data_IF_807793720538
#
_entry.id   IF_807793720538
#
_cell.length_a   1.000
_cell.length_b   1.000
_cell.length_c   1.000
_cell.angle_alpha   90.00
_cell.angle_beta   90.00
_cell.angle_gamma   90.00
#
_symmetry.space_group_name_H-M   'P 1'
#
loop_
_entity.id
_entity.type
_entity.pdbx_description
1 polymer ?
#
# COMPACT_ATOMS: atom_id res chain seq x y z
N UNK A 1 0.44 -21.71 22.27
CA UNK A 1 -0.60 -22.83 21.79
C UNK A 1 -0.01 -24.03 20.46
N UNK A 2 0.35 -25.08 21.37
CA UNK A 2 0.48 -26.19 20.11
C UNK A 2 -0.26 -26.17 19.40
N UNK A 3 -0.04 -25.94 18.04
CA UNK A 3 -0.97 -26.08 16.64
C UNK A 3 -0.63 -27.20 16.12
N UNK A 4 -1.94 -28.20 15.74
CA UNK A 4 -2.46 -29.52 15.59
C UNK A 4 -1.61 -29.48 14.09
N UNK A 5 -0.65 -30.19 14.16
CA UNK A 5 -0.03 -31.09 12.30
C UNK A 5 -1.02 -30.97 11.06
N UNK A 6 -1.01 -30.64 9.94
CA UNK A 6 -1.72 -30.54 9.13
C UNK A 6 -2.05 -32.58 8.74
N UNK A 7 -3.35 -32.47 8.94
CA UNK A 7 -3.52 -34.12 8.87
C UNK A 7 -3.67 -34.23 7.51
N UNK A 8 -3.59 -35.68 6.49
CA UNK A 8 -4.18 -36.23 5.23
C UNK A 8 -5.34 -35.87 5.01
N UNK A 9 -6.31 -35.78 5.84
CA UNK A 9 -7.70 -35.58 6.47
C UNK A 9 -8.11 -34.17 5.70
N UNK A 10 -7.24 -33.37 6.46
CA UNK A 10 -7.34 -31.86 5.43
C UNK A 10 -7.08 -31.43 4.64
N UNK A 11 -5.79 -31.90 4.03
CA UNK A 11 -5.14 -31.77 2.66
C UNK A 11 -6.28 -32.01 1.76
N UNK A 12 -6.84 -33.63 1.94
CA UNK A 12 -8.01 -33.78 0.66
C UNK A 12 -9.37 -33.31 1.12
N UNK A 13 -9.56 -32.10 2.14
CA UNK A 13 -10.77 -31.50 1.92
C UNK A 13 -10.60 -30.37 0.87
N UNK A 14 -9.13 -29.50 1.65
CA UNK A 14 -8.97 -28.59 0.94
C UNK A 14 -8.59 -28.58 -0.85
N UNK A 15 -7.97 -29.90 -0.67
CA UNK A 15 -7.82 -30.22 -2.90
C UNK A 15 -9.34 -30.59 -3.36
N UNK A 16 -9.95 -30.92 -2.87
CA UNK A 16 -11.43 -30.96 -3.16
C UNK A 16 -12.00 -29.67 -3.39
N UNK A 17 -12.11 -28.45 -2.06
CA UNK A 17 -12.65 -27.50 -1.88
C UNK A 17 -12.19 -26.40 -3.15
N UNK A 18 -10.90 -26.51 -3.69
CA UNK A 18 -10.19 -25.79 -4.69
C UNK A 18 -10.76 -26.60 -6.04
N UNK A 19 -11.06 -27.85 -6.11
CA UNK A 19 -11.92 -28.54 -7.76
C UNK A 19 -12.82 -27.99 -7.08
N UNK A 20 -14.15 -28.12 -6.60
CA UNK A 20 -15.13 -27.85 -6.82
C UNK A 20 -15.72 -26.08 -6.55
N UNK A 21 -14.24 -25.04 -6.48
CA UNK A 21 -14.04 -24.02 -6.65
C UNK A 21 -14.40 -23.60 -7.79
N UNK A 22 -13.18 -24.41 -8.84
CA UNK A 22 -12.83 -24.07 -10.11
C UNK A 22 -13.73 -24.75 -11.13
N UNK A 23 -14.42 -25.34 -10.77
CA UNK A 23 -15.93 -25.86 -11.79
C UNK A 23 -16.88 -24.78 -11.39
N UNK A 24 -16.74 -23.96 -9.93
CA UNK A 24 -18.08 -23.21 -10.04
C UNK A 24 -17.36 -21.65 -10.30
N UNK A 25 -16.55 -21.80 -10.88
CA UNK A 25 -15.72 -20.48 -11.51
C UNK A 25 -15.82 -20.59 -13.20
N UNK A 26 -16.28 -21.51 -13.66
CA UNK A 26 -15.54 -21.71 -14.55
C UNK A 26 -17.55 -21.77 -15.55
N UNK A 27 -18.24 -21.60 -14.52
CA UNK A 27 -19.73 -21.30 -14.70
C UNK A 27 -20.11 -19.30 -14.33
N UNK A 28 -20.39 -19.10 -15.05
CA UNK A 28 -20.83 -16.97 -15.18
C UNK A 28 -21.63 -17.10 -13.51
N UNK A 29 -22.95 -17.67 -13.74
CA UNK A 29 -23.10 -17.32 -12.58
C UNK A 29 -22.73 -17.81 -11.48
N UNK A 30 -22.18 -18.77 -11.30
CA UNK A 30 -21.72 -19.10 -9.87
C UNK A 30 -21.12 -18.18 -9.75
N UNK A 31 -19.79 -17.71 -10.73
CA UNK A 31 -18.73 -16.83 -10.55
C UNK A 31 -19.14 -15.30 -10.32
N UNK A 32 -20.14 -15.46 -10.27
CA UNK A 32 -20.72 -14.12 -10.01
C UNK A 32 -21.61 -13.95 -8.82
N UNK A 33 -21.79 -15.38 -8.10
CA UNK A 33 -22.47 -14.97 -6.94
C UNK A 33 -21.84 -14.90 -5.53
N UNK A 34 -22.27 -14.31 -4.58
CA UNK A 34 -21.45 -13.98 -3.18
C UNK A 34 -21.07 -15.46 -2.55
N UNK A 35 -21.61 -16.71 -3.02
CA UNK A 35 -21.23 -18.02 -2.62
C UNK A 35 -19.72 -18.30 -2.76
N UNK A 36 -18.93 -17.74 -3.75
CA UNK A 36 -18.00 -18.02 -4.29
C UNK A 36 -16.96 -16.62 -3.90
N UNK A 37 -17.35 -15.83 -3.51
CA UNK A 37 -16.38 -14.63 -3.02
C UNK A 37 -16.44 -14.85 -1.48
N UNK A 38 -17.33 -15.94 -1.05
CA UNK A 38 -17.17 -16.63 0.25
C UNK A 38 -15.91 -17.45 0.27
N UNK A 39 -16.06 -18.26 -0.84
CA UNK A 39 -15.05 -19.68 -1.02
C UNK A 39 -13.93 -19.27 -1.06
N UNK A 40 -13.64 -17.91 -2.03
CA UNK A 40 -12.21 -17.66 -2.06
C UNK A 40 -11.66 -16.73 -1.11
N UNK A 41 -12.32 -16.14 -0.43
CA UNK A 41 -11.96 -15.19 0.85
C UNK A 41 -11.47 -16.71 1.87
N UNK A 42 -12.51 -17.47 1.93
CA UNK A 42 -12.00 -18.60 3.25
C UNK A 42 -11.04 -19.29 2.27
N UNK A 43 -10.74 -19.36 1.54
CA UNK A 43 -9.39 -20.31 1.12
C UNK A 43 -8.07 -19.03 1.08
N UNK A 44 -8.43 -17.64 0.35
CA UNK A 44 -7.13 -17.19 0.98
C UNK A 44 -7.04 -16.72 2.61
N UNK A 45 -7.73 -16.83 3.73
CA UNK A 45 -7.16 -17.02 4.67
C UNK A 45 -6.74 -18.35 5.11
N UNK A 46 -7.29 -19.45 4.99
CA UNK A 46 -6.66 -20.93 5.09
C UNK A 46 -5.62 -21.12 4.36
N UNK A 47 -4.57 -20.29 2.90
CA UNK A 47 -3.89 -20.48 2.61
C UNK A 47 -2.82 -19.92 3.61
N UNK A 48 -3.08 -18.47 4.15
CA UNK A 48 -2.33 -17.70 4.60
C UNK A 48 -1.95 -18.62 6.42
N UNK A 49 -3.19 -19.28 6.62
CA UNK A 49 -3.16 -19.84 7.85
C UNK A 49 -2.26 -21.39 7.39
N UNK A 50 -2.04 -21.56 6.95
CA UNK A 50 -1.07 -23.25 6.15
C UNK A 50 0.31 -22.67 6.04
N UNK A 51 0.54 -21.32 5.86
CA UNK A 51 2.13 -20.86 5.44
C UNK A 51 2.17 -20.95 7.02
N UNK A 52 1.54 -20.38 7.72
CA UNK A 52 2.12 -20.76 9.12
C UNK A 52 1.67 -22.22 10.08
N UNK A 53 1.76 -23.23 9.47
CA UNK A 53 1.55 -24.46 9.39
C UNK A 53 2.40 -25.69 8.64
N UNK A 54 3.47 -24.85 8.01
CA UNK A 54 5.28 -25.69 7.60
C UNK A 54 5.47 -26.28 6.96
N UNK A 55 4.78 -26.25 5.76
CA UNK A 55 5.92 -26.36 4.50
C UNK A 55 6.52 -25.28 3.69
N UNK A 56 8.06 -24.98 4.18
CA UNK A 56 9.07 -24.40 3.79
C UNK A 56 9.16 -24.09 2.31
N UNK A 57 8.81 -25.16 1.54
CA UNK A 57 9.13 -25.11 -0.17
C UNK A 57 8.03 -24.54 -0.93
N UNK A 58 8.33 -23.03 -1.77
CA UNK A 58 7.60 -22.27 -2.19
C UNK A 58 6.14 -22.15 -1.91
N UNK A 59 6.07 -20.86 -1.59
CA UNK A 59 4.96 -19.71 -1.12
C UNK A 59 4.73 -19.60 -2.69
N UNK A 60 3.61 -20.25 -2.95
CA UNK A 60 2.52 -20.23 -3.87
C UNK A 60 1.56 -19.49 -3.94
N UNK A 61 1.71 -18.16 -3.66
CA UNK A 61 0.94 -17.05 -3.82
C UNK A 61 -0.42 -16.97 -5.04
N UNK A 62 -0.46 -18.14 -5.41
CA UNK A 62 -1.13 -18.45 -6.78
C UNK A 62 -2.81 -18.08 -6.29
N UNK A 63 -3.70 -17.93 -4.71
CA UNK A 63 -4.95 -17.56 -4.72
C UNK A 63 -5.19 -16.02 -5.14
N UNK A 64 -4.47 -14.77 -4.60
CA UNK A 64 -4.58 -13.98 -5.16
C UNK A 64 -4.76 -13.76 -6.90
N UNK A 65 -4.04 -14.74 -7.48
CA UNK A 65 -4.10 -14.84 -9.13
C UNK A 65 -5.72 -15.56 -9.23
N UNK A 66 -5.52 -16.33 -8.73
CA UNK A 66 -7.40 -17.17 -8.75
C UNK A 66 -8.30 -15.88 -8.70
N UNK A 67 -8.16 -15.22 -7.26
CA UNK A 67 -8.96 -14.42 -6.71
C UNK A 67 -8.97 -13.43 -7.59
N UNK A 68 -8.12 -12.68 -8.28
CA UNK A 68 -7.86 -11.71 -9.19
C UNK A 68 -9.10 -11.97 -10.71
N UNK A 69 -8.54 -13.46 -11.20
CA UNK A 69 -9.16 -14.44 -12.19
C UNK A 69 -10.63 -13.96 -11.96
N UNK A 70 -11.40 -14.27 -10.71
CA UNK A 70 -12.40 -14.12 -10.33
C UNK A 70 -13.32 -12.75 -9.94
N UNK A 71 -12.38 -12.04 -9.81
CA UNK A 71 -12.32 -10.31 -9.80
C UNK A 71 -13.02 -9.87 -11.20
N UNK A 72 -11.77 -10.36 -12.46
CA UNK A 72 -12.37 -10.17 -13.60
C UNK A 72 -13.51 -10.57 -13.95
N UNK A 73 -13.97 -12.29 -13.94
CA UNK A 73 -14.72 -12.68 -14.52
C UNK A 73 -16.03 -12.21 -14.12
N UNK A 74 -16.26 -11.33 -12.92
CA UNK A 74 -17.56 -10.38 -12.37
C UNK A 74 -17.75 -9.36 -13.29
N UNK A 75 -16.90 -8.90 -13.95
CA UNK A 75 -17.04 -7.77 -14.90
C UNK A 75 -18.00 -6.64 -14.29
N UNK A 76 -17.88 -6.00 -13.53
CA UNK A 76 -18.24 -4.97 -12.56
C UNK A 76 -19.54 -5.39 -11.72
N UNK A 77 -19.88 -6.77 -11.95
CA UNK A 77 -20.92 -7.39 -11.09
C UNK A 77 -20.70 -7.17 -9.18
N UNK A 78 -20.91 -6.23 -8.82
CA UNK A 78 -20.76 -5.70 -7.62
C UNK A 78 -22.24 -6.17 -6.98
N UNK A 79 -21.55 -7.03 -5.45
CA UNK A 79 -23.07 -7.29 -4.86
C UNK A 79 -23.48 -5.80 -4.25
N UNK A 80 -25.01 -6.55 -4.82
CA UNK A 80 -25.61 -5.10 -3.68
C UNK A 80 -26.33 -5.24 -2.33
N UNK A 81 -25.45 -6.80 -1.82
CA UNK A 81 -25.81 -6.87 -0.53
C UNK A 81 -24.68 -6.54 0.28
N UNK A 82 -25.10 -5.76 1.40
CA UNK A 82 -23.56 -5.51 2.62
C UNK A 82 -22.70 -6.51 2.78
N UNK A 83 -23.14 -7.74 2.79
CA UNK A 83 -22.07 -8.88 2.99
C UNK A 83 -21.49 -9.27 1.76
N UNK A 84 -21.60 -9.53 0.83
CA UNK A 84 -21.25 -9.23 -0.91
C UNK A 84 -20.66 -8.24 -1.43
N UNK A 85 -20.77 -6.98 -0.52
CA UNK A 85 -20.04 -5.71 -0.44
C UNK A 85 -19.15 -5.82 0.11
N UNK A 86 -18.67 -6.22 1.07
CA UNK A 86 -17.45 -6.28 2.59
C UNK A 86 -16.64 -7.23 1.60
N UNK A 87 -17.05 -8.70 0.99
CA UNK A 87 -16.64 -9.39 0.94
C UNK A 87 -15.61 -8.86 -0.31
N UNK A 88 -16.63 -8.37 -1.29
CA UNK A 88 -15.57 -8.01 -2.55
C UNK A 88 -14.93 -6.68 -2.23
N UNK A 89 -14.68 -5.81 -1.14
CA UNK A 89 -13.86 -5.07 -0.97
C UNK A 89 -12.80 -5.90 -0.17
N UNK A 90 -12.89 -7.05 0.33
CA UNK A 90 -11.62 -7.56 1.05
C UNK A 90 -11.03 -8.09 0.39
N UNK A 91 -11.48 -9.24 -0.90
CA UNK A 91 -10.84 -9.88 -1.85
C UNK A 91 -10.45 -8.47 -2.51
N UNK A 92 -10.34 -7.80 -3.13
CA UNK A 92 -9.82 -6.48 -3.67
C UNK A 92 -9.11 -5.90 -3.34
N UNK A 93 -8.70 -5.60 -2.13
CA UNK A 93 -7.58 -4.83 -1.29
C UNK A 93 -6.79 -6.04 -1.58
N UNK A 94 -6.75 -7.30 -1.10
CA UNK A 94 -5.99 -7.91 -1.01
C UNK A 94 -5.28 -8.30 -1.97
N UNK A 95 -5.93 -8.69 -3.21
CA UNK A 95 -5.59 -9.03 -4.30
C UNK A 95 -4.61 -7.85 -5.28
N UNK A 96 -5.26 -6.56 -4.74
CA UNK A 96 -4.24 -5.04 -5.28
C UNK A 96 -3.24 -4.88 -4.74
N UNK A 97 -3.20 -5.04 -3.08
CA UNK A 97 -1.57 -5.17 -2.28
C UNK A 97 -1.11 -6.26 -3.35
N UNK A 98 -1.05 -7.31 -3.42
CA UNK A 98 -0.22 -8.43 -3.95
C UNK A 98 -0.01 -8.01 -5.21
N UNK A 99 -0.54 -7.47 -6.61
CA UNK A 99 -0.18 -7.37 -7.39
C UNK A 99 0.87 -6.63 -7.83
N UNK A 100 1.37 -5.65 -6.34
CA UNK A 100 2.12 -4.46 -6.14
C UNK A 100 3.94 -5.53 -6.83
N UNK A 101 3.61 -6.47 -5.89
CA UNK A 101 4.76 -7.73 -5.77
C UNK A 101 4.74 -8.82 -6.73
N UNK A 102 3.42 -9.63 -7.20
CA UNK A 102 3.32 -10.46 -7.70
C UNK A 102 3.08 -10.04 -9.26
N UNK A 103 3.75 -10.32 -10.71
CA UNK A 103 3.92 -9.61 -12.02
C UNK A 103 2.80 -10.65 -12.55
N UNK A 104 2.51 -11.79 -12.18
CA UNK A 104 1.18 -12.44 -12.50
C UNK A 104 0.07 -12.15 -12.74
N UNK A 105 0.22 -10.81 -11.61
CA UNK A 105 -1.58 -10.70 -11.69
C UNK A 105 -1.28 -9.08 -11.80
N UNK A 106 -2.06 -8.72 -13.14
CA UNK A 106 -1.74 -7.27 -14.10
C UNK A 106 -3.42 -7.24 -14.39
N UNK A 107 -3.98 -6.09 -14.00
CA UNK A 107 -4.78 -4.95 -14.05
C UNK A 107 -5.22 -4.14 -15.81
N UNK A 108 -6.04 -4.08 -16.17
CA UNK A 108 -6.05 -2.97 -17.67
C UNK A 108 -6.31 -1.94 -16.45
N UNK A 109 -6.96 -0.68 -17.35
CA UNK A 109 -6.53 0.51 -16.33
C UNK A 109 -8.09 0.64 -16.19
N UNK A 110 -9.31 0.14 -17.04
CA UNK A 110 -10.64 0.04 -17.04
C UNK A 110 -11.28 -0.93 -15.98
N UNK A 111 -10.24 -2.13 -15.36
CA UNK A 111 -10.70 -2.57 -14.39
C UNK A 111 -10.40 -1.86 -13.27
N UNK A 112 -8.87 -1.22 -12.84
CA UNK A 112 -8.43 -0.28 -11.90
C UNK A 112 -9.31 0.68 -11.87
N UNK A 113 -10.10 1.36 -12.58
CA UNK A 113 -11.42 2.19 -12.58
C UNK A 113 -12.32 1.45 -11.82
N UNK A 114 -12.50 0.75 -12.21
CA UNK A 114 -13.75 0.06 -11.82
C UNK A 114 -13.65 -0.45 -10.02
N UNK A 115 -12.69 -0.85 -9.77
CA UNK A 115 -12.00 -1.12 -8.91
C UNK A 115 -12.09 -0.36 -7.50
N UNK A 116 -11.52 1.10 -8.27
CA UNK A 116 -11.64 2.42 -7.65
C UNK A 116 -12.97 2.75 -7.34
N UNK A 117 -13.78 3.01 -8.32
CA UNK A 117 -15.43 2.85 -7.75
C UNK A 117 -15.88 2.06 -6.71
N UNK A 118 -15.89 0.60 -7.13
CA UNK A 118 -16.07 -0.14 -5.66
C UNK A 118 -15.33 0.28 -4.66
N UNK A 119 -14.38 0.37 -4.05
CA UNK A 119 -13.96 0.58 -3.32
C UNK A 119 -14.01 2.22 -2.40
N UNK A 120 -14.55 3.77 -3.51
CA UNK A 120 -15.36 4.53 -3.02
C UNK A 120 -16.67 4.46 -2.32
N UNK A 121 -17.26 3.68 -2.56
CA UNK A 121 -18.49 3.19 -2.84
C UNK A 121 -18.83 3.41 -1.30
N UNK A 122 -19.06 3.63 -0.31
CA UNK A 122 -20.28 3.87 0.92
C UNK A 122 -19.04 3.45 1.68
N UNK A 123 -18.04 3.73 1.69
CA UNK A 123 -16.65 3.55 2.64
C UNK A 123 -16.25 4.53 3.35
N UNK A 124 -16.26 5.80 2.71
CA UNK A 124 -16.03 7.40 3.29
C UNK A 124 -14.33 7.17 3.59
N UNK A 125 -14.04 7.97 4.53
CA UNK A 125 -12.66 7.88 4.68
C UNK A 125 -11.47 6.47 4.34
N UNK A 126 -12.01 5.54 4.76
CA UNK A 126 -11.77 3.96 4.38
C UNK A 126 -11.28 3.88 2.86
N UNK A 127 -12.68 4.52 2.16
CA UNK A 127 -12.54 4.28 0.95
C UNK A 127 -11.82 4.88 -0.12
N UNK A 128 -11.25 6.16 0.34
CA UNK A 128 -10.28 7.05 -0.11
C UNK A 128 -9.09 6.15 0.00
N UNK A 129 -8.17 5.75 1.44
CA UNK A 129 -7.32 4.78 1.54
C UNK A 129 -7.39 3.70 0.42
N UNK A 130 -8.50 3.03 0.34
CA UNK A 130 -8.36 2.00 -0.39
C UNK A 130 -8.24 2.11 -2.07
N UNK A 131 -9.09 2.78 -2.62
CA UNK A 131 -8.95 3.58 -4.01
C UNK A 131 -7.94 3.93 -4.47
N UNK A 132 -6.85 4.71 -3.31
CA UNK A 132 -5.58 5.03 -4.03
C UNK A 132 -4.20 3.99 -4.16
N UNK A 133 -4.58 2.97 -3.95
CA UNK A 133 -4.05 1.82 -3.93
C UNK A 133 -4.12 1.61 -5.85
N UNK A 134 -5.24 1.65 -6.39
CA UNK A 134 -5.74 2.05 -8.27
C UNK A 134 -5.16 3.05 -8.31
N UNK A 135 -4.94 4.25 -7.90
CA UNK A 135 -4.09 5.51 -8.36
C UNK A 135 -2.73 5.41 -8.46
N UNK A 136 -2.04 4.60 -7.23
CA UNK A 136 -0.56 4.23 -7.19
C UNK A 136 -0.17 3.03 -8.66
N UNK A 137 -1.18 2.50 -8.82
CA UNK A 137 -1.31 1.83 -10.14
C UNK A 137 -0.93 2.44 -11.07
N UNK A 138 -1.95 2.97 -11.45
CA UNK A 138 -2.26 3.91 -12.48
C UNK A 138 -1.44 5.18 -13.14
N UNK A 139 -0.50 5.72 -12.04
CA UNK A 139 0.66 6.31 -11.73
C UNK A 139 1.86 5.91 -12.17
N UNK A 140 1.92 4.50 -12.28
CA UNK A 140 3.10 3.97 -12.67
C UNK A 140 3.31 3.05 -13.60
N UNK A 141 2.07 3.03 -14.14
CA UNK A 141 1.24 2.53 -15.60
C UNK A 141 1.91 3.93 -16.40
N UNK A 142 0.55 5.05 -16.51
CA UNK A 142 1.62 6.00 -17.19
C UNK A 142 3.00 6.53 -17.22
N UNK A 143 3.63 6.27 -16.23
CA UNK A 143 5.04 6.17 -15.68
C UNK A 143 5.94 5.08 -17.00
N UNK A 144 5.14 4.04 -17.04
CA UNK A 144 5.79 3.16 -18.30
C UNK A 144 5.39 3.48 -19.66
N UNK A 145 4.07 3.73 -19.66
CA UNK A 145 3.45 4.35 -20.90
C UNK A 145 3.85 5.27 -21.26
N UNK A 146 4.44 6.80 -20.78
CA UNK A 146 4.83 7.77 -21.18
C UNK A 146 6.21 7.84 -20.97
N UNK A 147 7.03 7.20 -21.18
CA UNK A 147 8.82 7.24 -20.79
C UNK A 147 9.14 8.16 -22.31
N UNK A 148 8.14 8.50 -23.08
CA UNK A 148 9.01 9.64 -24.26
C UNK A 148 8.60 11.21 -24.11
N UNK A 149 6.96 10.98 -23.34
CA UNK A 149 6.70 12.74 -23.15
C UNK A 149 6.97 13.32 -22.01
N UNK A 150 8.00 14.11 -22.27
CA UNK A 150 8.17 14.94 -21.30
C UNK A 150 7.38 15.80 -20.30
N UNK A 151 6.39 16.00 -21.02
CA UNK A 151 5.08 16.47 -20.93
C UNK A 151 3.99 16.39 -19.67
N UNK A 152 4.03 14.65 -19.96
CA UNK A 152 3.39 14.07 -19.18
C UNK A 152 3.64 13.88 -17.68
N UNK A 153 5.24 13.55 -17.72
CA UNK A 153 6.24 13.50 -16.68
C UNK A 153 6.46 14.44 -15.29
N UNK A 154 5.82 15.90 -15.81
CA UNK A 154 6.08 17.17 -15.40
C UNK A 154 4.55 17.15 -14.13
N UNK A 155 3.14 16.34 -14.80
CA UNK A 155 2.36 16.43 -14.40
C UNK A 155 1.66 15.67 -13.06
N UNK A 156 2.60 14.56 -13.11
CA UNK A 156 2.64 13.11 -12.53
C UNK A 156 2.95 13.31 -11.48
N UNK A 157 3.92 14.31 -10.61
CA UNK A 157 4.60 14.85 -9.12
C UNK A 157 3.45 14.86 -8.44
N UNK A 158 2.71 16.05 -8.93
CA UNK A 158 1.66 16.84 -8.46
C UNK A 158 0.38 15.37 -8.08
N UNK A 159 0.13 15.02 -9.33
CA UNK A 159 -1.08 14.04 -8.63
C UNK A 159 -0.47 13.22 -7.68
N UNK A 160 0.63 12.64 -7.80
CA UNK A 160 0.79 11.00 -6.69
C UNK A 160 0.92 11.70 -5.67
N UNK A 161 1.40 13.55 -5.90
CA UNK A 161 1.31 14.33 -4.02
C UNK A 161 -0.27 14.74 -3.54
N UNK A 162 -1.20 14.93 -4.33
CA UNK A 162 -2.21 15.19 -4.26
C UNK A 162 -3.09 13.73 -3.83
N UNK A 163 -2.64 12.26 -4.16
CA UNK A 163 -3.22 11.37 -3.40
C UNK A 163 -2.21 11.13 -2.21
N UNK A 164 -1.08 10.97 -2.07
CA UNK A 164 -0.79 10.78 -0.97
C UNK A 164 -1.13 11.65 -0.07
N UNK A 165 -1.42 13.17 0.24
CA UNK A 165 -2.38 13.59 0.94
C UNK A 165 -3.35 13.84 1.19
N UNK A 166 -3.96 13.21 0.29
CA UNK A 166 -5.74 12.81 0.14
C UNK A 166 -5.57 11.46 1.64
N UNK A 167 -4.34 10.88 1.19
CA UNK A 167 -4.47 9.26 1.71
C UNK A 167 -4.41 9.46 3.20
N UNK A 168 -3.33 10.50 3.63
CA UNK A 168 -2.71 11.40 4.78
C UNK A 168 -3.79 11.93 5.61
N UNK A 169 -5.31 12.68 4.77
CA UNK A 169 -6.11 13.02 5.48
C UNK A 169 -6.97 12.00 6.11
N UNK A 170 -7.63 10.90 4.78
CA UNK A 170 -8.53 10.00 5.36
C UNK A 170 -7.69 9.01 6.47
N UNK A 171 -6.72 8.79 6.07
CA UNK A 171 -6.01 8.07 7.40
C UNK A 171 -5.94 8.78 9.23
N UNK A 172 -6.26 9.86 9.07
CA UNK A 172 -6.79 10.66 10.16
C UNK A 172 -7.68 10.63 10.66
N UNK A 173 -8.61 10.84 9.91
CA UNK A 173 -9.79 10.62 10.03
C UNK A 173 -10.09 9.25 10.71
N UNK A 174 -9.71 8.06 10.20
CA UNK A 174 -9.95 6.89 10.41
C UNK A 174 -9.05 6.87 11.68
N UNK A 175 -8.21 7.28 12.31
CA UNK A 175 -7.09 7.42 13.68
C UNK A 175 -8.51 7.82 14.40
N UNK A 176 -9.16 9.01 14.55
CA UNK A 176 -9.95 9.72 15.13
C UNK A 176 -11.16 8.87 15.40
N UNK A 177 -11.64 8.05 14.57
CA UNK A 177 -12.50 7.35 14.69
C UNK A 177 -12.27 6.29 15.81
N UNK A 178 -10.95 5.79 15.50
CA UNK A 178 -10.80 4.16 16.12
C UNK A 178 -10.77 5.08 18.10
N UNK A 179 -9.71 6.08 18.18
CA UNK A 179 -9.80 6.96 19.72
C UNK A 179 -11.02 7.30 19.87
N UNK A 180 -12.39 7.50 19.31
CA UNK A 180 -13.47 7.72 19.74
C UNK A 180 -13.96 6.31 20.65
N UNK A 181 -14.08 5.16 19.76
CA UNK A 181 -13.81 4.02 19.88
C UNK A 181 -13.36 3.41 21.35
N UNK A 182 -12.47 3.91 21.08
CA UNK A 182 -11.62 3.64 22.48
C UNK A 182 -11.95 3.61 23.90
N UNK A 183 -12.04 5.16 23.59
CA UNK A 183 -12.80 6.36 24.67
C UNK A 183 -14.24 5.97 25.05
N UNK A 184 -15.12 5.21 24.51
CA UNK A 184 -15.82 4.66 24.47
C UNK A 184 -15.77 3.24 25.15
N UNK A 185 -14.78 2.37 25.08
CA UNK A 185 -14.79 1.11 25.86
C UNK A 185 -14.30 1.34 27.08
N UNK A 186 -13.14 2.63 27.73
CA UNK A 186 -13.12 2.89 28.35
C UNK A 186 -13.87 2.79 29.62
N UNK A 187 -15.24 3.33 29.20
CA UNK A 187 -16.54 3.91 29.97
C UNK A 187 -17.28 2.24 30.00
N UNK A 188 -18.25 2.33 30.99
CA UNK A 188 -19.28 1.58 31.17
C UNK A 188 -20.02 1.99 30.23
N UNK A 189 -20.19 1.14 28.87
CA UNK A 189 -20.57 1.17 27.63
C UNK A 189 -21.65 -0.15 27.50
N UNK A 190 -22.99 0.04 27.44
CA UNK A 190 -23.96 -1.23 27.14
C UNK A 190 -23.58 -2.29 26.36
N UNK A 191 -23.09 -1.81 25.39
CA UNK A 191 -22.69 -2.70 23.79
C UNK A 191 -21.18 -3.17 23.96
N UNK A 192 -20.11 -3.11 25.28
CA UNK A 192 -18.93 -3.26 25.42
C UNK A 192 -18.62 -4.62 24.62
N UNK A 193 -19.27 -5.78 24.05
CA UNK A 193 -18.95 -6.59 23.22
C UNK A 193 -18.52 -6.70 21.76
N UNK A 194 -19.69 -5.23 21.67
CA UNK A 194 -19.96 -5.10 19.55
C UNK A 194 -19.13 -4.18 19.76
N UNK A 195 -18.23 -3.61 20.61
CA UNK A 195 -17.43 -2.39 20.84
C UNK A 195 -15.92 -2.60 20.27
N UNK A 196 -15.73 -3.85 21.20
CA UNK A 196 -14.82 -4.89 21.16
C UNK A 196 -14.21 -5.14 19.95
N UNK A 197 -15.28 -6.12 19.40
CA UNK A 197 -15.12 -6.23 17.81
C UNK A 197 -14.93 -5.24 17.18
N UNK A 198 -15.52 -3.97 16.87
CA UNK A 198 -15.59 -3.21 16.57
C UNK A 198 -13.78 -2.87 16.16
N UNK A 199 -13.34 -2.34 17.19
CA UNK A 199 -11.89 -2.02 17.23
C UNK A 199 -10.91 -3.04 17.09
N UNK A 200 -11.10 -4.20 17.12
CA UNK A 200 -10.54 -5.35 16.32
C UNK A 200 -10.12 -5.07 15.05
N UNK A 201 -11.93 -4.50 14.35
CA UNK A 201 -11.56 -4.44 13.14
C UNK A 201 -11.27 -3.41 12.19
N UNK A 202 -11.27 -2.16 13.41
CA UNK A 202 -10.45 -1.30 13.01
C UNK A 202 -9.04 -1.25 13.17
N UNK A 203 -8.59 -1.91 14.63
CA UNK A 203 -7.01 -2.21 13.90
C UNK A 203 -6.06 -2.24 12.85
N UNK A 204 -7.19 -4.00 12.59
CA UNK A 204 -6.71 -4.62 10.96
C UNK A 204 -6.86 -3.65 9.89
N UNK A 205 -8.11 -2.91 10.17
CA UNK A 205 -7.93 -1.56 8.66
C UNK A 205 -7.09 -1.02 8.75
N UNK A 206 -6.41 -0.88 10.07
CA UNK A 206 -5.56 0.58 10.19
C UNK A 206 -4.03 -0.30 9.51
N UNK A 207 -3.75 -1.39 10.00
CA UNK A 207 -2.55 -2.10 9.24
C UNK A 207 -2.54 -2.16 7.74
N UNK A 208 -3.69 -1.86 6.80
CA UNK A 208 -4.04 -2.24 5.19
C UNK A 208 -3.43 -0.77 5.18
N UNK A 209 -3.94 0.00 5.90
CA UNK A 209 -3.94 1.39 5.39
C UNK A 209 -2.71 2.12 5.79
N UNK A 210 -1.48 1.05 6.59
CA UNK A 210 -0.30 1.87 6.99
C UNK A 210 -0.05 1.14 5.35
N UNK A 211 -0.33 -0.43 4.95
CA UNK A 211 0.43 -0.53 3.88
C UNK A 211 0.39 0.08 2.38
N UNK A 212 -0.61 0.94 2.57
CA UNK A 212 -1.27 1.46 1.20
C UNK A 212 -0.69 2.95 1.26
N UNK A 213 -0.59 3.19 2.28
CA UNK A 213 0.32 4.52 2.49
C UNK A 213 1.95 4.35 2.11
N UNK A 214 2.27 3.56 2.47
CA UNK A 214 3.66 3.18 2.01
C UNK A 214 3.92 2.91 0.82
N UNK A 215 3.11 2.32 0.14
CA UNK A 215 2.99 1.97 -1.17
C UNK A 215 3.04 3.28 -2.07
N UNK A 216 1.63 3.84 -1.81
CA UNK A 216 1.81 5.34 -2.26
C UNK A 216 2.73 6.43 -2.21
N UNK A 217 3.61 6.50 -0.89
CA UNK A 217 5.10 7.27 -0.51
C UNK A 217 6.31 6.33 -1.15
N UNK A 218 6.00 5.08 -1.84
CA UNK A 218 7.44 4.41 -2.49
C UNK A 218 7.28 5.28 -3.81
N UNK A 219 6.11 5.20 -4.40
CA UNK A 219 5.75 5.87 -5.88
C UNK A 219 6.33 7.35 -5.97
N UNK A 220 5.61 8.25 -4.55
CA UNK A 220 5.71 9.38 -4.41
C UNK A 220 7.15 9.43 -4.69
N UNK A 221 8.00 9.00 -3.64
CA UNK A 221 9.61 8.94 -3.65
C UNK A 221 10.16 8.67 -4.76
N UNK A 222 9.76 8.04 -5.88
CA UNK A 222 10.49 7.75 -7.09
C UNK A 222 10.16 8.81 -7.74
N UNK A 223 9.71 9.86 -7.65
CA UNK A 223 9.43 11.28 -8.83
C UNK A 223 9.20 12.33 -8.45
N UNK A 224 8.41 12.55 -7.46
CA UNK A 224 8.31 14.00 -6.33
C UNK A 224 9.82 14.14 -5.43
N UNK A 225 10.57 14.85 -6.04
CA UNK A 225 11.83 15.26 -4.89
C UNK A 225 11.43 16.08 -4.03
N UNK A 226 10.90 17.03 -4.34
CA UNK A 226 10.37 18.32 -3.23
C UNK A 226 9.70 17.90 -1.98
N UNK A 227 8.61 16.51 -1.91
CA UNK A 227 7.99 16.04 -0.95
C UNK A 227 9.06 14.87 -0.35
N UNK A 228 10.32 14.39 -1.09
CA UNK A 228 10.95 13.30 -0.90
C UNK A 228 10.79 13.40 0.81
N UNK A 229 11.84 14.18 1.23
CA UNK A 229 11.95 14.12 2.64
C UNK A 229 11.27 13.79 3.68
N UNK A 230 9.72 14.83 3.36
CA UNK A 230 8.81 14.44 4.35
C UNK A 230 8.03 13.56 4.31
N UNK A 231 7.90 12.27 3.17
CA UNK A 231 7.67 11.12 2.85
C UNK A 231 8.30 10.12 3.33
N UNK A 232 9.85 9.91 3.58
CA UNK A 232 10.85 9.50 4.19
C UNK A 232 10.38 9.12 5.36
N UNK A 233 10.63 10.44 6.08
CA UNK A 233 10.00 10.66 7.48
C UNK A 233 8.83 10.25 8.09
N UNK A 234 7.81 10.23 7.06
CA UNK A 234 6.39 8.90 7.23
C UNK A 234 6.51 8.45 7.14
N UNK A 235 7.05 7.26 5.96
CA UNK A 235 7.89 6.18 6.33
C UNK A 235 8.14 5.72 7.08
N UNK A 236 9.26 6.14 7.79
CA UNK A 236 9.73 5.85 9.04
C UNK A 236 8.73 6.15 10.10
N UNK A 237 7.78 6.67 10.38
CA UNK A 237 6.60 6.73 11.48
C UNK A 237 5.88 5.45 11.34
N UNK A 238 5.49 5.56 9.80
CA UNK A 238 4.39 4.59 9.35
C UNK A 238 4.90 2.76 9.51
N UNK A 239 6.21 2.58 9.89
CA UNK A 239 7.00 1.69 9.30
C UNK A 239 6.95 1.47 11.47
N UNK A 240 7.21 2.36 11.96
CA UNK A 240 7.21 2.01 13.81
C UNK A 240 5.84 1.53 13.83
N UNK A 241 4.89 2.33 13.37
CA UNK A 241 3.66 1.93 13.89
C UNK A 241 3.24 0.72 13.46
N UNK A 242 3.22 0.15 12.18
CA UNK A 242 3.24 -1.33 12.20
C UNK A 242 4.24 -2.34 12.90
N UNK A 243 5.67 -2.16 13.02
CA UNK A 243 6.38 -2.60 13.94
C UNK A 243 5.96 -2.76 15.11
N UNK A 244 5.10 -2.18 16.03
CA UNK A 244 4.21 -1.60 17.06
C UNK A 244 2.87 -2.41 17.06
N UNK A 245 2.35 -2.68 16.20
CA UNK A 245 1.40 -3.38 15.81
C UNK A 245 1.40 -5.02 15.45
N UNK A 246 2.57 -5.01 15.00
CA UNK A 246 3.03 -6.58 15.21
C UNK A 246 3.83 -7.40 16.24
N UNK A 247 4.09 -6.69 17.26
CA UNK A 247 4.19 -6.76 18.83
C UNK A 247 2.99 -7.09 19.37
N UNK A 248 2.19 -6.40 19.59
CA UNK A 248 0.78 -6.89 19.97
C UNK A 248 0.13 -7.61 19.11
N UNK A 249 -0.08 -7.42 18.07
CA UNK A 249 -1.12 -8.31 17.18
C UNK A 249 -0.25 -9.82 17.01
N UNK A 250 -0.17 -10.71 18.49
CA UNK A 250 0.17 -12.17 18.16
C UNK A 250 -0.82 -12.85 17.30
N UNK A 251 0.36 -13.75 16.79
CA UNK A 251 -0.37 -14.55 15.49
C UNK A 251 -1.45 -15.35 16.00
N UNK A 252 -2.75 -15.07 16.85
CA UNK A 252 -3.66 -15.55 17.07
C UNK A 252 -5.02 -15.21 16.74
N UNK A 253 -4.77 -13.89 15.63
CA UNK A 253 -6.02 -13.69 14.87
C UNK A 253 -6.17 -14.12 13.66
N UNK A 254 -6.94 -14.88 12.57
CA UNK A 254 -6.90 -15.61 11.36
C UNK A 254 -6.85 -14.53 9.92
N UNK A 255 -7.15 -12.74 10.84
CA UNK A 255 -7.57 -12.05 9.93
C UNK A 255 -6.21 -10.94 9.91
N UNK A 256 -5.89 -10.78 10.92
CA UNK A 256 -4.37 -9.70 11.23
C UNK A 256 -3.51 -10.24 10.62
N UNK A 257 -3.20 -11.78 10.54
CA UNK A 257 -2.44 -12.45 10.09
C UNK A 257 -2.02 -12.55 8.60
N UNK A 258 -2.90 -12.35 7.74
CA UNK A 258 -3.38 -12.24 6.25
C UNK A 258 -2.67 -10.86 5.48
N UNK A 259 -3.06 -9.99 6.40
CA UNK A 259 -2.42 -8.26 6.26
C UNK A 259 -1.09 -7.84 6.54
N UNK A 260 -0.60 -8.65 7.80
CA UNK A 260 0.34 -8.01 8.00
C UNK A 260 1.31 -8.16 7.63
N UNK A 261 2.19 -9.40 7.02
CA UNK A 261 3.28 -9.71 5.86
C UNK A 261 2.81 -9.14 5.32
N UNK A 262 2.06 -8.56 4.18
CA UNK A 262 2.16 -7.49 3.07
C UNK A 262 2.74 -6.67 3.50
N UNK A 263 1.90 -5.99 4.53
CA UNK A 263 2.55 -4.86 4.94
C UNK A 263 3.77 -4.25 5.56
N UNK A 264 3.97 -5.56 6.14
CA UNK A 264 5.45 -5.32 6.55
C UNK A 264 6.29 -5.58 5.15
N UNK A 265 5.94 -5.76 4.39
CA UNK A 265 7.16 -5.95 3.28
C UNK A 265 6.82 -4.82 2.58
N UNK A 266 5.67 -4.26 2.29
CA UNK A 266 5.67 -2.75 1.78
C UNK A 266 6.80 -1.48 2.88
N UNK A 267 6.71 -2.02 4.18
CA UNK A 267 8.03 -1.42 4.86
C UNK A 267 9.25 -1.48 5.05
N UNK A 268 9.22 -3.03 4.45
CA UNK A 268 11.17 -3.29 4.64
C UNK A 268 10.89 -2.25 2.98
N UNK A 269 10.64 -2.65 1.83
CA UNK A 269 10.93 -1.65 0.88
C UNK A 269 10.93 0.03 0.90
N UNK A 270 10.08 0.25 1.75
CA UNK A 270 9.81 1.66 2.24
C UNK A 270 11.26 2.35 3.21
N UNK A 271 12.00 1.18 3.65
CA UNK A 271 12.90 1.50 4.95
C UNK A 271 13.81 1.82 4.06
N UNK A 272 14.60 3.01 4.40
CA UNK A 272 15.68 3.54 3.96
C UNK A 272 16.99 2.94 4.59
N UNK A 273 17.11 2.09 5.66
CA UNK A 273 17.72 1.90 6.71
C UNK A 273 17.69 0.34 6.59
N UNK A 274 18.94 -0.31 6.55
CA UNK A 274 19.39 -2.09 6.84
C UNK A 274 18.84 -1.98 8.43
N UNK A 275 19.42 -1.64 9.51
CA UNK A 275 18.93 -1.26 11.05
C UNK A 275 17.40 -1.78 11.09
N UNK A 276 16.44 -0.69 10.28
CA UNK A 276 15.45 -0.58 10.29
C UNK A 276 14.61 -2.31 9.13
N UNK A 277 15.02 -2.42 8.56
CA UNK A 277 14.97 -3.47 7.73
C UNK A 277 14.96 -4.96 8.23
N UNK A 278 15.98 -4.98 8.86
CA UNK A 278 16.53 -6.26 9.85
C UNK A 278 15.66 -6.35 11.04
N UNK A 279 14.95 -5.40 11.48
CA UNK A 279 13.81 -5.45 12.86
C UNK A 279 12.59 -5.87 12.06
N UNK A 280 12.23 -5.64 10.51
CA UNK A 280 11.20 -5.60 9.91
C UNK A 280 11.00 -7.03 9.64
N UNK A 281 12.28 -7.57 8.85
CA UNK A 281 12.82 -9.47 8.94
C UNK A 281 12.27 -9.98 9.89
N UNK A 282 12.75 -9.70 11.11
CA UNK A 282 12.63 -10.45 12.96
C UNK A 282 11.13 -10.49 13.11
N UNK A 283 10.20 -9.06 12.97
CA UNK A 283 8.64 -9.20 12.90
C UNK A 283 8.27 -10.48 11.70
N UNK A 284 8.45 -10.43 10.58
CA UNK A 284 8.83 -11.51 9.13
C UNK A 284 8.22 -12.59 9.70
N UNK A 285 9.38 -12.81 10.74
CA UNK A 285 9.87 -14.23 11.27
C UNK A 285 8.81 -14.86 11.73
N UNK A 286 7.99 -14.16 12.83
CA UNK A 286 6.58 -14.49 13.64
C UNK A 286 5.82 -14.74 12.95
N UNK A 287 5.60 -14.69 11.79
CA UNK A 287 5.01 -14.62 10.88
C UNK A 287 4.96 -15.87 9.95
N UNK A 288 5.98 -16.62 10.00
CA UNK A 288 6.94 -17.66 9.09
C UNK A 288 7.17 -17.16 8.12
N UNK A 289 6.91 -15.83 7.52
CA UNK A 289 7.50 -15.29 6.23
C UNK A 289 8.88 -14.99 5.90
N UNK A 290 9.33 -14.68 4.85
CA UNK A 290 10.95 -13.73 4.38
C UNK A 290 10.64 -12.90 3.37
N UNK A 291 11.15 -12.21 3.47
CA UNK A 291 11.25 -11.09 2.39
C UNK A 291 11.71 -11.67 0.80
N UNK A 292 12.34 -12.63 1.17
CA UNK A 292 13.42 -13.62 0.23
C UNK A 292 12.19 -14.55 -0.30
N UNK A 293 11.15 -15.16 0.18
CA UNK A 293 9.92 -15.81 -0.26
C UNK A 293 8.70 -15.39 -0.78
N UNK A 294 8.85 -14.03 -1.05
CA UNK A 294 7.67 -13.16 -1.62
C UNK A 294 8.63 -13.39 -3.06
N UNK A 295 7.84 -13.75 -4.27
CA UNK A 295 8.05 -13.59 -5.76
C UNK A 295 8.12 -12.07 -6.32
N UNK A 296 8.92 -11.55 -6.79
CA UNK A 296 8.65 -10.21 -7.46
C UNK A 296 8.85 -9.32 -6.50
N UNK A 297 9.14 -9.59 -5.15
CA UNK A 297 9.65 -7.94 -4.13
C UNK A 297 10.94 -7.51 -4.88
N UNK A 298 12.07 -8.31 -5.45
CA UNK A 298 13.21 -7.59 -5.88
C UNK A 298 13.01 -6.82 -7.47
N UNK A 299 12.07 -7.55 -8.16
CA UNK A 299 11.13 -6.88 -9.11
C UNK A 299 10.69 -5.47 -9.15
N UNK A 300 10.10 -5.40 -8.53
CA UNK A 300 8.91 -4.13 -7.66
C UNK A 300 9.89 -2.97 -7.32
N UNK A 301 11.05 -3.29 -6.31
CA UNK A 301 12.47 -2.66 -6.07
C UNK A 301 13.35 -1.86 -7.52
N UNK A 302 13.56 -2.80 -8.00
CA UNK A 302 13.72 -2.41 -9.09
C UNK A 302 13.24 -1.55 -10.35
N UNK A 303 11.87 -2.19 -10.11
CA UNK A 303 11.23 -1.28 -10.83
C UNK A 303 10.91 0.62 -10.01
N UNK A 304 10.98 0.80 -9.03
CA UNK A 304 10.71 1.82 -8.23
C UNK A 304 12.23 2.96 -8.52
N UNK A 305 13.31 2.30 -8.21
CA UNK A 305 14.51 2.48 -8.99
C UNK A 305 14.55 3.28 -10.20
N UNK A 306 14.28 2.05 -11.22
CA UNK A 306 14.60 2.48 -12.67
C UNK A 306 13.54 3.87 -13.12
N UNK A 307 12.13 4.13 -12.07
CA UNK A 307 11.41 5.08 -12.37
C UNK A 307 11.87 6.32 -11.62
N UNK A 308 12.37 6.41 -10.45
CA UNK A 308 13.83 7.13 -10.18
C UNK A 308 14.78 7.34 -11.16
N UNK A 309 15.72 6.72 -11.33
CA UNK A 309 16.61 6.60 -12.50
C UNK A 309 16.27 7.91 -13.43
N UNK A 310 15.59 7.37 -13.93
CA UNK A 310 14.69 7.81 -15.26
C UNK A 310 13.98 9.30 -15.03
N UNK A 311 13.69 9.58 -14.08
CA UNK A 311 12.98 10.54 -13.80
C UNK A 311 14.06 11.87 -13.23
N UNK A 312 15.24 11.44 -12.47
CA UNK A 312 16.21 12.14 -12.40
C UNK A 312 17.12 13.11 -14.02
N UNK A 313 17.40 11.46 -14.41
CA UNK A 313 18.02 11.63 -16.02
C UNK A 313 17.20 12.52 -17.00
N UNK A 314 16.10 12.97 -16.77
CA UNK A 314 15.35 13.66 -17.61
C UNK A 314 15.51 15.31 -16.77
N UNK A 315 15.73 15.27 -15.74
CA UNK A 315 15.67 16.67 -15.01
C UNK A 315 17.23 17.18 -14.97
N UNK A 316 17.88 16.39 -15.87
CA UNK A 316 19.82 16.57 -16.02
C UNK A 316 20.43 16.59 -14.28
N UNK A 317 19.86 15.59 -13.45
CA UNK A 317 20.23 15.75 -12.04
C UNK A 317 21.17 14.45 -11.93
N UNK A 318 22.43 14.09 -11.18
CA UNK A 318 22.88 12.88 -11.50
C UNK A 318 22.42 12.26 -10.16
N UNK A 319 21.79 10.90 -10.08
CA UNK A 319 21.07 10.19 -9.36
C UNK A 319 22.06 9.71 -8.20
N UNK A 320 23.23 10.22 -8.47
CA UNK A 320 24.52 9.35 -7.45
C UNK A 320 24.42 10.66 -6.46
N UNK A 321 24.13 11.84 -6.98
CA UNK A 321 24.42 13.03 -5.52
C UNK A 321 23.06 12.67 -4.91
N UNK A 322 22.36 11.59 -4.75
CA UNK A 322 21.11 11.64 -4.03
C UNK A 322 21.13 10.39 -3.10
N UNK A 323 21.82 9.41 -3.55
CA UNK A 323 21.55 8.39 -3.01
C UNK A 323 22.94 8.15 -1.43
N UNK A 324 23.44 9.33 -0.96
CA UNK A 324 24.38 9.66 -0.16
C UNK A 324 23.78 9.13 1.35
N UNK A 325 23.90 8.06 1.81
CA UNK A 325 23.61 8.05 3.41
C UNK A 325 23.66 9.27 4.50
N UNK A 326 24.91 10.23 3.86
CA UNK A 326 24.83 11.32 4.79
C UNK A 326 24.27 12.87 4.25
N UNK A 327 22.77 12.71 3.11
CA UNK A 327 21.90 13.28 3.10
C UNK A 327 21.12 13.04 4.18
N UNK A 328 20.37 11.93 3.82
CA UNK A 328 19.57 11.31 4.94
C UNK A 328 19.64 11.67 6.26
N UNK A 329 21.31 11.71 6.77
CA UNK A 329 21.52 11.77 8.38
C UNK A 329 21.24 13.24 8.57
N UNK A 330 21.66 13.91 7.49
CA UNK A 330 21.41 15.62 7.75
C UNK A 330 19.85 16.27 8.13
N UNK A 331 19.21 14.80 7.27
CA UNK A 331 17.48 15.45 6.91
C UNK A 331 16.63 14.85 8.09
N UNK A 332 17.41 13.63 8.77
CA UNK A 332 16.71 13.63 10.40
C UNK A 332 16.91 14.22 11.18
N UNK A 333 18.66 14.43 11.53
CA UNK A 333 18.77 15.08 12.28
C UNK A 333 18.32 17.14 12.46
N UNK A 334 17.86 17.52 11.20
CA UNK A 334 17.39 18.45 10.86
C UNK A 334 15.61 18.36 10.89
N UNK A 335 15.19 17.24 11.63
CA UNK A 335 14.14 16.98 11.94
C UNK A 335 13.53 17.04 13.52
N UNK A 336 14.92 16.57 13.88
CA UNK A 336 14.74 16.43 15.36
C UNK A 336 15.03 17.57 16.02
N UNK A 337 15.40 19.29 15.52
CA UNK A 337 15.63 20.14 15.80
C UNK A 337 14.59 21.15 15.45
N UNK A 338 13.40 21.79 16.33
CA UNK A 338 12.15 22.34 15.98
C UNK A 338 12.63 24.01 15.63
N UNK A 339 14.31 24.55 16.07
CA UNK A 339 14.31 25.77 15.63
C UNK A 339 15.86 25.47 15.73
N UNK A 340 16.28 25.35 13.98
CA UNK A 340 17.25 26.83 13.68
C UNK A 340 17.73 27.66 13.50
N UNK A 341 17.26 28.76 14.12
CA UNK A 341 17.97 29.98 14.39
C UNK A 341 18.58 30.34 12.92
N UNK A 342 17.55 30.72 11.68
CA UNK A 342 17.97 30.97 10.55
C UNK A 342 18.63 32.54 10.54
N UNK A 343 19.86 33.40 10.18
CA UNK A 343 20.12 34.56 10.21
C UNK A 343 18.91 35.75 9.28
N UNK A 344 18.31 36.46 9.89
CA UNK A 344 17.49 37.63 9.05
C UNK A 344 18.62 38.01 8.31
N UNK A 345 18.37 37.75 6.86
CA UNK A 345 18.71 38.78 5.34
C UNK A 345 18.15 37.85 4.54
N UNK A 346 18.29 38.35 3.16
CA UNK A 346 17.04 39.50 2.82
C UNK A 346 16.46 38.55 1.88
N UNK A 347 15.47 39.59 1.50
CA UNK A 347 14.22 39.58 0.52
C UNK A 347 15.00 39.08 -0.83
N UNK A 348 13.97 38.21 -1.85
CA UNK A 348 13.70 38.13 -3.22
C UNK A 348 14.99 37.15 -3.85
N UNK A 349 15.33 36.08 -4.06
CA UNK A 349 16.09 35.42 -4.93
C UNK A 349 15.66 34.62 -5.67
N UNK A 350 15.64 34.93 -7.44
CA UNK A 350 15.07 33.74 -8.08
C UNK A 350 16.39 32.56 -7.98
N UNK A 351 16.13 31.78 -8.21
CA UNK A 351 17.00 30.32 -8.73
C UNK A 351 17.00 30.08 -10.16
N UNK A 352 17.94 30.10 -11.01
CA UNK A 352 17.90 30.29 -12.22
C UNK A 352 18.37 28.81 -12.20
N UNK A 353 17.86 27.51 -12.24
CA UNK A 353 18.18 26.55 -13.12
C UNK A 353 18.50 26.58 -14.32
N UNK A 354 19.88 26.02 -15.03
CA UNK A 354 20.24 26.32 -16.57
C UNK A 354 19.25 26.15 -17.60
N UNK A 355 19.01 26.63 -18.41
CA UNK A 355 18.13 26.90 -19.69
C UNK A 355 17.27 26.92 -19.85
N UNK A 356 16.62 28.33 -19.45
CA UNK A 356 15.34 28.83 -19.85
C UNK A 356 14.24 28.86 -18.56
N UNK A 357 14.41 28.50 -17.36
CA UNK A 357 12.79 27.88 -16.39
C UNK A 357 13.49 29.13 -15.34
N UNK A 358 12.53 29.96 -15.41
CA UNK A 358 13.02 30.84 -14.11
C UNK A 358 11.63 30.62 -13.32
N UNK A 359 11.75 30.46 -11.89
CA UNK A 359 11.02 29.85 -10.86
C UNK A 359 10.45 31.07 -10.24
N UNK A 360 9.42 31.99 -9.94
CA UNK A 360 9.25 32.66 -9.18
C UNK A 360 7.92 32.42 -7.99
N UNK A 361 9.05 32.40 -6.57
CA UNK A 361 8.17 32.04 -5.59
C UNK A 361 6.84 33.43 -5.45
N UNK A 362 5.49 33.47 -5.57
CA UNK A 362 4.82 34.22 -5.48
C UNK A 362 3.85 33.97 -4.33
N UNK A 363 3.59 34.55 -3.20
CA UNK A 363 3.20 33.54 -1.90
C UNK A 363 2.87 32.40 -2.20
N UNK A 364 2.34 31.61 -0.39
CA UNK A 364 2.15 30.13 -0.02
C UNK A 364 1.05 29.61 -0.91
N UNK A 365 0.54 29.83 -1.73
CA UNK A 365 -0.74 29.19 -2.01
C UNK A 365 -0.62 29.21 -3.53
N UNK A 366 -0.39 30.02 -4.39
CA UNK A 366 -0.19 29.58 -5.77
C UNK A 366 1.76 29.32 -6.57
N UNK A 367 1.79 28.22 -7.31
CA UNK A 367 2.66 27.98 -7.88
C UNK A 367 2.17 28.56 -9.68
N UNK A 368 3.03 29.49 -10.40
CA UNK A 368 2.54 29.88 -11.88
C UNK A 368 3.47 29.66 -12.74
N UNK A 369 3.62 28.42 -13.56
CA UNK A 369 4.87 28.07 -14.67
C UNK A 369 4.31 28.79 -15.65
N UNK A 370 5.37 29.61 -15.60
CA UNK A 370 5.87 30.61 -16.85
C UNK A 370 6.61 29.73 -18.33
N UNK A 371 6.49 29.35 -19.35
CA UNK A 371 7.51 28.85 -20.13
C UNK A 371 7.84 30.23 -21.29
N UNK A 372 8.52 30.69 -21.41
CA UNK A 372 9.44 31.42 -22.18
C UNK A 372 9.96 30.35 -23.05
N UNK A 373 9.41 30.09 -24.37
CA UNK A 373 9.73 29.72 -25.82
C UNK A 373 10.62 30.67 -26.51
N UNK A 374 12.31 30.77 -26.43
CA UNK A 374 12.83 31.48 -27.09
C UNK A 374 12.89 31.23 -28.63
N UNK A 375 12.31 31.66 -29.67
CA UNK A 375 12.25 31.64 -31.27
C UNK A 375 14.06 32.24 -31.63
#
# INVERSE_FOLDING_TARGET
MNRQPVTLKCLRQYDHALRTLRVSLDDPVLAQSDASLCAVMVLMVCQLSQDLMGTQNEIATGHCEGAAQLLKARQNHWPAGIIGHKLSLSVCTAVLIESFYNPRIKFSEAELRSFSSLLRTGTGAAGTVLSSICDSYMHMSIWESRCDDISGVFALPIKVRLTCQSVATARRELKDIMKLVDTALAGHHPQKAILTLATRQLERFDIITIGICLLNNLVACAIDIESRGALLADNIRLIREVLDAADVDSVEGPFGVTQMPLTLCAAWIASPDPELQAEIERALAKYRFSVSSMPGIEGYVSKLQRMKHDFYTRLGMDPADMTSPTTYRAMDLAHRDPHPVLPQSAAGQAVSLGRGITYVKQDERRVAVSLRLNS
#
